data_IF_255600346882
#
_entry.id   IF_255600346882
#
_cell.length_a   1.000
_cell.length_b   1.000
_cell.length_c   1.000
_cell.angle_alpha   90.00
_cell.angle_beta   90.00
_cell.angle_gamma   90.00
#
_symmetry.space_group_name_H-M   'P 1'
#
loop_
_entity.id
_entity.type
_entity.pdbx_description
1 polymer ?
#
# COMPACT_ATOMS: atom_id res chain seq x y z
N UNK A 1 -3.20 -5.12 23.12
CA UNK A 1 -1.88 -4.21 22.63
C UNK A 1 -2.56 -4.25 20.93
N UNK A 2 -3.39 -2.85 20.60
CA UNK A 2 -3.79 -2.72 19.65
C UNK A 2 -2.83 -1.94 18.67
N UNK A 3 -2.18 -2.63 17.37
CA UNK A 3 -1.26 -1.65 16.75
C UNK A 3 -1.91 -0.95 15.79
N UNK A 4 -1.69 0.30 15.23
CA UNK A 4 -2.10 1.21 14.02
C UNK A 4 -1.32 0.78 13.23
N UNK A 5 -2.74 0.68 11.72
CA UNK A 5 -2.31 0.31 11.12
C UNK A 5 -2.40 1.56 10.04
N UNK A 6 -1.70 2.01 9.34
CA UNK A 6 -2.61 3.24 8.06
C UNK A 6 -2.11 1.95 6.64
N UNK A 7 -3.59 2.61 6.43
CA UNK A 7 -4.01 1.70 4.91
C UNK A 7 -3.90 3.07 4.26
N UNK A 8 -3.23 2.51 3.20
CA UNK A 8 -3.02 3.72 1.83
C UNK A 8 -3.30 2.70 0.93
N UNK A 9 -4.62 3.65 0.06
CA UNK A 9 -5.14 3.33 -1.19
C UNK A 9 -4.87 3.80 -2.45
N UNK A 10 -4.07 3.47 -3.09
CA UNK A 10 -3.54 4.11 -3.96
C UNK A 10 -5.01 4.23 -5.20
N UNK A 11 -5.87 5.03 -5.27
CA UNK A 11 -6.93 5.58 -6.37
C UNK A 11 -5.99 5.83 -7.53
N UNK A 12 -6.62 6.02 -8.76
CA UNK A 12 -6.19 5.52 -10.29
C UNK A 12 -5.75 6.87 -10.35
N UNK A 13 -5.36 8.07 -10.02
CA UNK A 13 -5.05 9.20 -9.96
C UNK A 13 -3.46 9.57 -9.74
N UNK A 14 -2.41 9.83 -10.44
CA UNK A 14 -1.42 10.52 -9.78
C UNK A 14 -0.82 11.31 -9.18
N UNK A 15 -1.95 12.05 -8.50
CA UNK A 15 -1.81 13.30 -7.71
C UNK A 15 -2.64 13.30 -6.64
N UNK A 16 -3.48 12.79 -5.79
CA UNK A 16 -4.50 12.03 -4.72
C UNK A 16 -3.86 11.44 -3.99
N UNK A 17 -2.85 10.35 -3.91
CA UNK A 17 -2.27 9.79 -3.38
C UNK A 17 -1.54 10.22 -2.34
N UNK A 18 -0.56 11.12 -2.61
CA UNK A 18 0.28 11.90 -1.82
C UNK A 18 -0.08 12.50 -0.90
N UNK A 19 -1.72 13.70 -0.90
CA UNK A 19 -2.14 14.06 0.37
C UNK A 19 -2.56 13.32 1.05
N UNK A 20 -3.65 12.57 0.51
CA UNK A 20 -4.40 11.23 1.64
C UNK A 20 -3.33 10.74 2.37
N UNK A 21 -2.15 10.60 1.78
CA UNK A 21 -1.34 9.64 2.29
C UNK A 21 -0.43 10.48 3.63
N UNK A 22 0.09 11.62 3.25
CA UNK A 22 0.41 12.59 3.87
C UNK A 22 -0.13 12.81 5.36
N UNK A 23 -1.81 13.22 5.47
CA UNK A 23 -2.66 13.82 6.25
C UNK A 23 -2.72 12.46 7.45
N UNK A 24 -2.92 11.22 6.70
CA UNK A 24 -3.26 9.98 7.49
C UNK A 24 -1.72 9.22 8.34
N UNK A 25 -0.53 9.72 7.74
CA UNK A 25 0.85 9.47 8.57
C UNK A 25 0.96 10.24 9.44
N UNK A 26 0.34 12.23 9.31
CA UNK A 26 0.69 12.97 10.41
C UNK A 26 -0.49 12.26 11.68
N UNK A 27 -1.51 12.10 11.14
CA UNK A 27 -2.59 11.37 12.54
C UNK A 27 -1.76 10.22 13.15
N UNK A 28 -1.25 9.15 12.51
CA UNK A 28 -0.75 8.26 13.04
C UNK A 28 0.41 8.47 13.76
N UNK A 29 1.44 9.19 13.54
CA UNK A 29 2.48 9.94 14.17
C UNK A 29 2.11 10.76 15.50
N UNK A 30 1.14 11.92 15.52
CA UNK A 30 0.27 12.40 16.38
C UNK A 30 -0.15 11.87 17.85
N UNK A 31 -0.77 9.87 17.24
CA UNK A 31 -1.40 8.88 18.18
C UNK A 31 0.10 7.94 18.65
N UNK A 32 0.99 7.72 17.93
CA UNK A 32 2.49 7.29 18.14
C UNK A 32 3.54 7.79 17.97
N UNK A 33 4.22 8.87 19.00
CA UNK A 33 5.51 9.78 18.20
C UNK A 33 6.55 9.09 18.51
N UNK A 34 6.40 7.77 18.93
CA UNK A 34 7.73 6.86 18.96
C UNK A 34 7.62 5.60 18.07
N UNK A 35 6.64 6.18 16.71
CA UNK A 35 6.56 5.16 15.53
C UNK A 35 6.60 3.89 15.77
N UNK A 36 6.45 3.02 17.25
CA UNK A 36 6.62 1.99 17.55
C UNK A 36 5.54 0.74 17.22
N UNK A 37 4.48 1.26 16.52
CA UNK A 37 2.95 0.59 16.43
C UNK A 37 2.42 1.81 15.38
N UNK A 38 3.07 2.03 14.09
CA UNK A 38 2.70 2.39 12.73
C UNK A 38 2.99 1.35 12.00
N UNK A 39 2.53 0.87 11.19
CA UNK A 39 3.00 0.50 10.06
C UNK A 39 2.52 0.41 8.51
N UNK A 40 2.83 1.29 7.39
CA UNK A 40 2.24 1.59 6.30
C UNK A 40 1.93 0.04 5.54
N UNK A 41 0.39 0.38 4.98
CA UNK A 41 0.41 -0.89 4.18
C UNK A 41 0.14 -0.14 3.13
N UNK A 42 0.65 -0.58 1.86
CA UNK A 42 -0.11 0.08 0.54
C UNK A 42 -0.89 -1.13 -0.15
N UNK A 43 -2.19 -0.20 -0.97
CA UNK A 43 -2.86 -1.48 -1.58
C UNK A 43 -3.20 -1.03 -2.82
N UNK A 44 -3.18 -1.94 -3.83
CA UNK A 44 -3.61 -1.75 -5.37
C UNK A 44 -2.56 -0.95 -6.44
N UNK A 45 -1.28 -1.20 -5.72
CA UNK A 45 -0.09 -0.44 -6.57
C UNK A 45 0.16 -0.95 -8.01
N UNK A 46 -0.55 -2.48 -8.27
CA UNK A 46 -0.79 -3.25 -9.09
C UNK A 46 -1.48 -2.18 -10.45
N UNK A 47 -2.31 -1.11 -9.86
CA UNK A 47 -3.09 -0.21 -10.84
C UNK A 47 -2.54 1.05 -11.25
N UNK A 48 -1.25 1.27 -10.72
CA UNK A 48 -0.21 1.98 -10.90
C UNK A 48 0.18 2.41 -12.29
N UNK A 49 0.11 2.71 -13.54
CA UNK A 49 1.12 2.99 -14.83
C UNK A 49 1.42 3.78 -15.05
N UNK A 50 1.58 4.80 -14.27
CA UNK A 50 2.07 5.94 -14.53
C UNK A 50 3.75 6.15 -14.20
N UNK A 51 4.62 6.24 -14.80
CA UNK A 51 6.01 6.21 -14.36
C UNK A 51 6.26 6.95 -13.06
N UNK A 52 6.15 8.17 -13.03
CA UNK A 52 6.10 9.13 -11.55
C UNK A 52 5.27 8.70 -10.77
N UNK A 53 4.11 8.00 -10.50
CA UNK A 53 3.16 7.31 -9.76
C UNK A 53 4.14 5.88 -9.41
N UNK A 54 4.26 5.16 -10.26
CA UNK A 54 5.61 4.02 -9.70
C UNK A 54 6.58 4.43 -8.63
N UNK A 55 7.12 5.70 -9.54
CA UNK A 55 8.21 6.38 -8.33
C UNK A 55 8.21 6.59 -7.34
N UNK A 56 7.54 7.25 -7.26
CA UNK A 56 6.95 7.54 -6.29
C UNK A 56 5.87 6.76 -4.76
N UNK A 57 5.37 5.75 -5.45
CA UNK A 57 5.32 4.17 -4.73
C UNK A 57 6.53 3.54 -3.99
N UNK A 58 7.77 3.15 -5.07
CA UNK A 58 8.42 2.76 -4.77
C UNK A 58 9.63 3.88 -3.75
N UNK A 59 9.50 5.17 -3.63
CA UNK A 59 9.99 6.12 -3.00
C UNK A 59 9.73 5.84 -1.42
N UNK A 60 8.25 5.94 -1.44
CA UNK A 60 7.38 5.51 -0.03
C UNK A 60 8.16 4.20 1.01
N UNK A 61 7.86 2.65 -0.39
CA UNK A 61 8.59 1.72 0.36
C UNK A 61 9.87 1.92 0.78
N UNK A 62 10.57 2.84 -0.15
CA UNK A 62 12.31 2.55 0.73
C UNK A 62 12.35 3.66 1.86
N UNK A 63 11.34 4.36 2.18
CA UNK A 63 11.40 5.32 3.13
C UNK A 63 11.49 6.60 2.64
N UNK A 64 12.27 6.99 1.63
CA UNK A 64 13.09 7.91 1.45
C UNK A 64 11.86 9.45 1.83
N UNK A 65 10.86 9.37 1.35
CA UNK A 65 9.80 10.20 1.55
C UNK A 65 9.25 10.54 3.29
N UNK A 66 8.74 9.51 3.81
CA UNK A 66 8.49 9.58 5.38
C UNK A 66 8.61 8.33 5.97
N UNK A 67 9.60 7.87 6.64
CA UNK A 67 10.40 6.43 7.33
C UNK A 67 9.53 6.05 7.99
N UNK A 68 9.36 4.99 7.96
CA UNK A 68 8.58 4.40 9.31
C UNK A 68 9.17 3.65 10.13
N UNK A 69 9.06 2.72 11.02
CA UNK A 69 9.98 2.31 12.07
C UNK A 69 9.92 0.79 11.97
N UNK A 70 8.49 0.91 11.70
CA UNK A 70 8.38 -1.13 11.19
C UNK A 70 8.11 -1.04 9.28
N UNK A 71 8.60 0.21 8.70
CA UNK A 71 8.37 0.16 7.22
C UNK A 71 6.92 0.62 6.55
N UNK A 72 7.18 0.22 5.08
CA UNK A 72 6.11 -0.34 4.21
C UNK A 72 6.05 -1.25 4.04
N UNK A 73 4.96 -2.26 3.55
CA UNK A 73 4.56 -3.69 2.67
C UNK A 73 3.59 -3.23 1.71
N UNK A 74 3.51 -3.73 0.70
CA UNK A 74 2.84 -4.14 -0.59
C UNK A 74 1.77 -4.68 -0.53
N UNK A 75 0.40 -4.42 -0.31
CA UNK A 75 0.00 -6.07 -1.22
C UNK A 75 -1.73 -5.66 -1.69
N UNK A 76 -1.70 -6.66 -2.76
CA UNK A 76 -2.79 -6.56 -3.72
C UNK A 76 -4.15 -7.44 -2.87
N UNK A 77 -5.45 -6.45 -3.29
CA UNK A 77 -6.25 -7.00 -2.68
C UNK A 77 -7.32 -7.60 -4.21
N UNK A 78 -8.53 -7.85 -3.79
CA UNK A 78 -9.76 -8.55 -4.71
C UNK A 78 -9.78 -7.33 -5.28
N UNK A 79 -10.13 -7.23 -6.86
CA UNK A 79 -10.69 -6.58 -7.81
C UNK A 79 -12.44 -6.47 -7.46
N UNK A 80 -13.26 -5.50 -7.45
CA UNK A 80 -14.21 -4.80 -7.02
C UNK A 80 -15.26 -5.96 -7.53
N UNK A 81 -14.76 -6.49 -9.13
CA UNK A 81 -15.48 -7.26 -10.37
C UNK A 81 -14.57 -8.51 -9.54
N UNK A 82 -14.34 -8.86 -8.31
CA UNK A 82 -13.97 -10.36 -7.88
C UNK A 82 -15.10 -10.61 -6.95
N UNK A 83 -16.00 -11.24 -7.75
CA UNK A 83 -17.29 -11.73 -6.91
C UNK A 83 -16.78 -12.88 -5.86
N UNK A 84 -15.50 -12.97 -5.79
CA UNK A 84 -15.19 -14.32 -4.51
C UNK A 84 -15.70 -15.92 -4.88
N UNK A 85 -15.66 -16.09 -6.52
CA UNK A 85 -15.76 -17.70 -6.74
C UNK A 85 -14.60 -18.40 -6.06
N UNK A 86 -15.02 -19.51 -4.65
CA UNK A 86 -14.36 -19.72 -3.53
C UNK A 86 -13.39 -20.77 -4.68
N UNK A 87 -13.92 -21.66 -5.51
CA UNK A 87 -12.94 -22.67 -5.80
C UNK A 87 -11.54 -22.81 -6.76
N UNK A 88 -11.49 -20.81 -6.83
CA UNK A 88 -10.40 -20.60 -7.24
C UNK A 88 -9.60 -19.51 -6.92
N UNK A 89 -9.37 -19.59 -5.03
CA UNK A 89 -8.93 -18.71 -4.71
C UNK A 89 -7.40 -18.54 -4.09
N UNK A 90 -7.23 -20.19 -4.27
CA UNK A 90 -5.51 -20.35 -4.41
C UNK A 90 -4.82 -19.60 -5.50
N UNK A 91 -5.44 -19.96 -6.71
CA UNK A 91 -5.04 -19.97 -8.30
C UNK A 91 -5.33 -18.15 -8.19
N UNK A 92 -5.93 -17.84 -8.00
CA UNK A 92 -6.12 -16.00 -7.69
C UNK A 92 -4.97 -15.29 -6.27
N UNK A 93 -4.40 -15.61 -5.46
CA UNK A 93 -3.28 -15.54 -4.69
C UNK A 93 -2.15 -16.11 -5.66
N UNK A 94 -1.87 -16.88 -6.34
CA UNK A 94 -0.96 -16.90 -7.35
C UNK A 94 -0.94 -16.26 -7.97
N UNK A 95 -1.77 -15.69 -8.99
CA UNK A 95 -2.07 -14.85 -9.94
C UNK A 95 -1.30 -13.66 -9.17
N UNK A 96 -1.71 -13.17 -8.07
CA UNK A 96 -1.56 -12.29 -7.45
C UNK A 96 0.30 -12.15 -7.21
N UNK A 97 0.57 -13.09 -6.51
CA UNK A 97 2.09 -12.90 -6.56
C UNK A 97 2.84 -12.89 -7.75
N UNK A 98 2.33 -13.48 -8.85
CA UNK A 98 3.29 -13.18 -9.94
C UNK A 98 3.27 -11.68 -10.57
N UNK A 99 1.90 -10.99 -9.94
CA UNK A 99 2.37 -9.14 -10.42
C UNK A 99 3.12 -8.94 -9.58
N UNK A 100 3.53 -9.39 -8.38
CA UNK A 100 4.30 -8.57 -7.55
C UNK A 100 5.94 -8.96 -8.04
N UNK A 101 6.09 -10.20 -8.98
CA UNK A 101 7.44 -11.06 -9.16
C UNK A 101 7.67 -10.04 -10.32
N UNK A 102 6.90 -10.55 -11.72
CA UNK A 102 7.17 -9.48 -12.96
C UNK A 102 6.99 -8.30 -13.10
N UNK A 103 6.76 -7.01 -11.60
CA UNK A 103 7.12 -5.95 -11.49
C UNK A 103 7.59 -5.28 -10.75
N UNK A 104 8.93 -5.41 -10.29
CA UNK A 104 9.61 -5.06 -8.87
C UNK A 104 9.94 -3.51 -9.02
#
# INVERSE_FOLDING_TARGET
MYGTAVVECYQYSDINVDVATQEILNLAEEADPAGDRILGILTKAHLVTGRTGRLAVVNLVEGNRKPLKLGYHVITNRGGDDHGEVDNAFAALQEREVIFQEHP
#
